data_IF_423002003738
#
_entry.id   IF_423002003738
#
_cell.length_a   1.000
_cell.length_b   1.000
_cell.length_c   1.000
_cell.angle_alpha   90.00
_cell.angle_beta   90.00
_cell.angle_gamma   90.00
#
_symmetry.space_group_name_H-M   'P 1'
#
loop_
_entity.id
_entity.type
_entity.pdbx_description
1 polymer ?
#
# COMPACT_ATOMS: atom_id res chain seq x y z
N UNK A 1 13.26 -0.93 25.21
CA UNK A 1 12.92 -0.87 23.90
C UNK A 1 13.58 -1.83 23.12
N UNK A 2 13.19 -3.12 22.65
CA UNK A 2 14.43 -4.07 22.11
C UNK A 2 13.83 -4.02 20.05
N UNK A 3 15.68 -3.50 20.55
CA UNK A 3 16.20 -3.39 19.07
C UNK A 3 15.72 -4.60 18.06
N UNK A 4 14.67 -4.74 17.12
CA UNK A 4 14.86 -5.90 16.24
C UNK A 4 15.80 -6.45 15.79
N UNK A 5 16.30 -7.33 15.57
CA UNK A 5 17.69 -7.87 15.37
C UNK A 5 17.14 -7.61 13.10
N UNK A 6 18.35 -8.20 12.75
CA UNK A 6 17.98 -8.06 11.98
C UNK A 6 17.20 -9.56 11.00
N UNK A 7 17.67 -10.42 11.23
CA UNK A 7 16.53 -11.51 11.03
C UNK A 7 15.04 -11.22 11.09
N UNK A 8 14.78 -10.62 12.36
CA UNK A 8 13.28 -10.37 12.31
C UNK A 8 12.98 -8.77 11.22
N UNK A 9 13.82 -8.17 11.22
CA UNK A 9 13.28 -7.10 10.44
C UNK A 9 12.95 -7.82 8.81
N UNK A 10 14.41 -8.74 8.58
CA UNK A 10 14.06 -9.49 6.71
C UNK A 10 12.16 -10.18 7.38
N UNK A 11 12.22 -10.72 8.14
CA UNK A 11 11.01 -11.40 8.45
C UNK A 11 9.84 -10.77 8.16
N UNK A 12 9.63 -9.09 8.68
CA UNK A 12 8.34 -8.29 8.90
C UNK A 12 8.85 -7.72 7.32
N UNK A 13 10.00 -7.41 6.65
CA UNK A 13 9.77 -6.86 4.81
C UNK A 13 9.23 -8.39 4.10
N UNK A 14 9.56 -9.10 4.12
CA UNK A 14 9.16 -10.64 3.55
C UNK A 14 7.50 -10.53 3.67
N UNK A 15 7.31 -10.32 5.29
CA UNK A 15 5.42 -10.46 5.28
C UNK A 15 4.41 -9.50 4.86
N UNK A 16 5.30 -8.25 4.66
CA UNK A 16 4.48 -6.51 4.27
C UNK A 16 5.18 -7.25 2.60
N UNK A 17 5.85 -7.63 2.06
CA UNK A 17 6.03 -7.89 0.44
C UNK A 17 4.59 -8.58 0.05
N UNK A 18 4.72 -10.16 0.86
CA UNK A 18 3.60 -10.59 0.80
C UNK A 18 2.14 -10.58 1.02
N UNK A 19 1.94 -9.14 2.33
CA UNK A 19 0.75 -8.70 1.97
C UNK A 19 0.32 -7.96 1.00
N UNK A 20 1.19 -7.01 0.54
CA UNK A 20 0.95 -6.05 -0.32
C UNK A 20 0.81 -6.51 -1.95
N UNK A 21 1.49 -7.74 -2.26
CA UNK A 21 1.37 -8.38 -3.49
C UNK A 21 -0.04 -9.06 -3.55
N UNK A 22 -0.60 -9.81 -2.27
CA UNK A 22 -2.24 -9.88 -2.21
C UNK A 22 -2.93 -9.06 -2.59
N UNK A 23 -2.81 -7.82 -1.70
CA UNK A 23 -3.80 -6.70 -1.97
C UNK A 23 -3.71 -6.35 -3.54
N UNK A 24 -2.84 -6.50 -4.23
CA UNK A 24 -2.33 -6.00 -5.44
C UNK A 24 -2.84 -6.85 -6.15
N UNK A 25 -3.30 -8.64 -6.21
CA UNK A 25 -3.87 -9.57 -6.76
C UNK A 25 -5.31 -9.34 -6.51
N UNK A 26 -5.93 -9.34 -5.59
CA UNK A 26 -7.06 -8.96 -5.34
C UNK A 26 -7.40 -7.69 -5.77
N UNK A 27 -7.28 -6.84 -5.64
CA UNK A 27 -7.56 -5.48 -6.59
C UNK A 27 -7.85 -5.80 -8.33
N UNK A 28 -6.80 -6.58 -8.69
CA UNK A 28 -6.28 -6.91 -10.01
C UNK A 28 -7.81 -7.62 -10.15
N UNK A 29 -7.99 -8.61 -9.85
CA UNK A 29 -9.45 -9.30 -9.09
C UNK A 29 -10.31 -8.96 -9.74
N UNK A 30 -10.88 -8.02 -8.63
CA UNK A 30 -12.04 -7.44 -8.90
C UNK A 30 -12.12 -6.32 -10.28
N UNK A 31 -11.04 -5.62 -10.47
CA UNK A 31 -10.81 -4.88 -11.68
C UNK A 31 -11.41 -5.78 -12.89
N UNK A 32 -10.78 -7.11 -13.03
CA UNK A 32 -11.16 -7.33 -13.92
C UNK A 32 -12.43 -8.76 -13.83
N UNK A 33 -12.90 -8.65 -13.16
CA UNK A 33 -14.13 -8.59 -12.46
C UNK A 33 -15.22 -7.81 -12.97
N UNK A 34 -15.29 -6.41 -12.46
CA UNK A 34 -16.16 -5.40 -12.67
C UNK A 34 -15.53 -5.10 -14.38
N UNK A 35 -14.96 -5.22 -14.88
CA UNK A 35 -14.38 -5.01 -16.59
C UNK A 35 -15.64 -5.87 -17.32
N UNK A 36 -15.59 -7.62 -16.97
CA UNK A 36 -15.74 -8.79 -17.33
C UNK A 36 -17.28 -8.20 -17.47
N UNK A 37 -17.65 -7.38 -16.54
CA UNK A 37 -19.46 -7.22 -16.35
C UNK A 37 -19.94 -6.11 -17.28
N UNK A 38 -18.77 -5.15 -17.11
CA UNK A 38 -19.08 -4.14 -18.03
C UNK A 38 -19.23 -4.34 -19.39
N UNK A 39 -18.38 -5.36 -20.07
CA UNK A 39 -18.16 -5.78 -21.10
C UNK A 39 -19.34 -6.67 -21.58
N UNK A 40 -20.08 -7.38 -20.62
CA UNK A 40 -21.14 -8.34 -20.97
C UNK A 40 -22.39 -7.14 -20.43
N UNK A 41 -22.23 -6.28 -19.73
CA UNK A 41 -23.98 -5.51 -19.63
C UNK A 41 -23.47 -4.22 -21.00
N UNK A 42 -22.32 -3.96 -21.68
CA UNK A 42 -22.40 -3.37 -22.35
C UNK A 42 -22.88 -3.90 -23.99
N UNK A 43 -22.72 -5.31 -24.01
CA UNK A 43 -23.64 -6.05 -25.00
C UNK A 43 -24.51 -6.46 -24.98
N UNK A 44 -24.94 -6.29 -23.58
CA UNK A 44 -26.60 -6.45 -23.49
C UNK A 44 -27.28 -5.29 -23.61
N UNK A 45 -26.48 -4.09 -23.78
CA UNK A 45 -27.58 -2.84 -24.03
C UNK A 45 -27.64 -2.69 -25.72
N UNK A 46 -26.66 -2.76 -26.05
CA UNK A 46 -26.40 -3.13 -27.53
C UNK A 46 -27.73 -3.61 -28.33
N UNK A 47 -27.47 -5.21 -27.63
CA UNK A 47 -28.92 -6.17 -28.07
C UNK A 47 -30.19 -5.36 -27.88
N UNK A 48 -30.38 -4.99 -26.80
CA UNK A 48 -31.85 -4.54 -26.12
C UNK A 48 -32.39 -2.98 -27.35
N UNK A 49 -31.28 -2.16 -27.96
CA UNK A 49 -31.18 -0.67 -28.49
C UNK A 49 -31.88 -1.77 -29.80
N UNK A 50 -31.14 -2.57 -30.54
CA UNK A 50 -31.04 -3.02 -31.48
C UNK A 50 -32.38 -3.46 -31.92
N UNK A 51 -32.79 -4.06 -30.24
CA UNK A 51 -34.49 -5.04 -30.41
C UNK A 51 -35.27 -4.16 -30.60
N UNK A 52 -35.25 -3.16 -29.58
CA UNK A 52 -35.97 -1.86 -29.34
C UNK A 52 -36.31 -1.06 -31.03
N UNK A 53 -35.50 -0.57 -31.13
CA UNK A 53 -35.40 0.08 -32.97
C UNK A 53 -35.80 -1.09 -34.19
N UNK A 54 -35.74 -1.89 -33.79
CA UNK A 54 -36.83 -3.25 -34.63
C UNK A 54 -37.83 -3.61 -34.34
N UNK A 55 -38.21 -3.35 -33.13
CA UNK A 55 -39.93 -3.33 -32.81
C UNK A 55 -40.54 -1.75 -32.90
N UNK A 56 -39.55 -0.52 -33.16
CA UNK A 56 -40.30 0.30 -33.32
C UNK A 56 -40.70 0.49 -34.89
N UNK A 57 -39.61 -0.06 -35.94
CA UNK A 57 -39.85 0.02 -37.06
C UNK A 57 -41.28 -0.98 -37.87
N UNK A 58 -41.39 -2.35 -37.04
CA UNK A 58 -42.75 -3.06 -37.21
C UNK A 58 -43.85 -2.38 -36.71
N UNK A 59 -43.65 -1.41 -35.48
CA UNK A 59 -44.92 -0.79 -35.13
C UNK A 59 -45.15 0.56 -35.78
N UNK A 60 -44.76 1.28 -36.49
CA UNK A 60 -44.64 2.31 -37.88
C UNK A 60 -45.17 1.33 -38.82
N UNK A 61 -44.44 0.41 -39.73
CA UNK A 61 -45.34 -0.44 -40.89
C UNK A 61 -46.44 -0.68 -41.02
N UNK A 62 -46.76 -1.30 -39.59
CA UNK A 62 -48.13 -1.56 -38.91
C UNK A 62 -48.95 -0.11 -39.05
N UNK A 63 -48.99 0.91 -38.59
CA UNK A 63 -49.33 2.38 -38.63
C UNK A 63 -49.86 2.91 -39.92
N UNK A 64 -48.54 2.47 -40.81
CA UNK A 64 -48.37 2.61 -42.42
C UNK A 64 -49.57 2.09 -43.03
N UNK A 65 -49.38 0.74 -42.74
CA UNK A 65 -50.55 -0.46 -43.23
C UNK A 65 -51.76 0.07 -42.81
N UNK A 66 -52.30 0.32 -41.89
CA UNK A 66 -53.96 1.11 -41.06
C UNK A 66 -54.28 2.01 -42.03
N UNK A 67 -53.22 3.14 -42.01
CA UNK A 67 -53.62 4.26 -43.08
C UNK A 67 -53.94 3.83 -44.66
N UNK A 68 -53.18 3.22 -45.25
CA UNK A 68 -53.61 2.29 -46.48
C UNK A 68 -54.59 1.84 -46.53
N UNK A 69 -55.25 0.80 -45.62
CA UNK A 69 -56.66 0.14 -45.51
C UNK A 69 -57.44 1.03 -45.35
N UNK A 70 -57.32 2.46 -44.69
CA UNK A 70 -58.37 2.95 -44.13
C UNK A 70 -58.87 4.08 -45.40
N UNK A 71 -57.31 4.17 -46.69
CA UNK A 71 -57.68 5.28 -47.65
C UNK A 71 -58.59 4.97 -49.04
N UNK A 72 -59.12 5.38 -49.65
CA UNK A 72 -60.50 7.03 -48.99
C UNK A 72 -61.50 6.51 -48.91
N UNK A 73 -62.28 5.44 -49.11
CA UNK A 73 -63.65 5.47 -48.08
C UNK A 73 -63.40 4.50 -46.96
N UNK A 74 -63.73 5.24 -45.63
CA UNK A 74 -64.26 4.51 -44.56
C UNK A 74 -65.12 3.32 -44.41
N UNK A 75 -66.29 3.31 -45.49
CA UNK A 75 -67.41 2.43 -45.73
C UNK A 75 -67.06 1.00 -46.16
N UNK A 76 -65.82 1.21 -47.05
CA UNK A 76 -64.88 0.33 -47.72
C UNK A 76 -64.40 -0.48 -46.86
N UNK A 77 -64.05 0.30 -45.65
CA UNK A 77 -62.68 -0.52 -44.77
C UNK A 77 -63.24 -1.50 -44.24
N UNK A 78 -62.41 -2.54 -44.45
CA UNK A 78 -62.32 -3.77 -43.64
C UNK A 78 -62.17 -3.73 -41.95
N UNK A 79 -63.33 -3.00 -40.94
CA UNK A 79 -62.76 -2.97 -39.55
C UNK A 79 -62.05 -3.54 -38.67
N UNK A 80 -62.43 -5.33 -38.70
CA UNK A 80 -61.84 -6.51 -38.44
C UNK A 80 -60.32 -6.09 -38.74
N UNK A 81 -59.79 -6.18 -39.75
CA UNK A 81 -58.48 -5.77 -40.22
C UNK A 81 -57.84 -4.70 -40.12
N UNK A 82 -58.24 -3.59 -39.65
CA UNK A 82 -58.24 -2.66 -39.24
C UNK A 82 -57.71 -2.59 -37.46
N UNK A 83 -58.43 -2.92 -36.74
CA UNK A 83 -58.81 -3.46 -35.44
C UNK A 83 -57.59 -4.04 -35.03
N UNK A 84 -57.24 -5.53 -35.86
CA UNK A 84 -55.98 -6.47 -35.67
C UNK A 84 -54.86 -5.68 -35.89
N UNK A 85 -54.59 -4.76 -36.89
CA UNK A 85 -53.40 -4.06 -37.20
C UNK A 85 -52.83 -2.99 -36.02
N UNK A 86 -54.45 -2.87 -35.26
CA UNK A 86 -54.37 -1.11 -33.92
C UNK A 86 -53.86 -2.23 -33.18
N UNK A 87 -54.51 -3.78 -32.39
CA UNK A 87 -53.80 -4.50 -32.05
C UNK A 87 -52.04 -4.62 -31.98
N UNK A 88 -51.44 -4.87 -33.07
CA UNK A 88 -50.11 -5.39 -33.53
C UNK A 88 -49.37 -4.27 -33.66
N UNK A 89 -49.75 -2.90 -33.81
CA UNK A 89 -49.06 -2.24 -33.61
C UNK A 89 -48.95 -1.54 -32.05
N UNK A 90 -49.91 -1.89 -31.28
CA UNK A 90 -49.85 -1.68 -29.95
C UNK A 90 -49.36 -2.50 -29.27
N UNK A 91 -49.37 -3.47 -29.77
CA UNK A 91 -48.19 -4.58 -28.75
C UNK A 91 -46.50 -4.90 -29.51
N UNK A 92 -46.68 -4.27 -30.64
CA UNK A 92 -45.05 -3.27 -31.15
C UNK A 92 -44.62 -2.61 -29.91
N UNK A 93 -45.34 -1.61 -29.77
CA UNK A 93 -45.13 -0.04 -29.04
C UNK A 93 -44.36 -0.78 -27.71
N UNK A 94 -45.64 -1.54 -27.14
CA UNK A 94 -45.46 -2.26 -25.50
C UNK A 94 -44.20 -3.09 -25.65
N UNK A 95 -44.06 -4.04 -26.39
CA UNK A 95 -42.79 -4.62 -26.48
C UNK A 95 -41.24 -3.14 -26.62
N UNK A 96 -41.70 -2.29 -27.24
CA UNK A 96 -40.24 -1.04 -27.33
C UNK A 96 -40.54 -0.84 -25.62
N UNK A 97 -41.06 -0.56 -25.17
CA UNK A 97 -40.74 -0.12 -24.30
C UNK A 97 -40.61 -0.57 -23.06
N UNK A 98 -41.12 -2.20 -23.21
CA UNK A 98 -40.26 -2.79 -22.23
C UNK A 98 -38.38 -3.26 -22.29
N UNK A 99 -37.92 -2.98 -23.86
CA UNK A 99 -36.54 -3.08 -23.92
C UNK A 99 -36.26 -1.89 -23.79
N UNK A 100 -37.00 -0.80 -23.63
CA UNK A 100 -36.28 0.69 -23.61
C UNK A 100 -36.23 0.75 -22.16
N UNK A 101 -36.95 0.10 -20.94
CA UNK A 101 -37.27 -0.07 -19.87
C UNK A 101 -36.01 -0.75 -19.17
N UNK A 102 -35.32 -2.06 -20.05
CA UNK A 102 -34.49 -2.54 -19.41
C UNK A 102 -33.43 -2.15 -20.13
N UNK A 103 -33.38 -1.59 -21.87
CA UNK A 103 -31.97 -1.05 -21.21
C UNK A 103 -31.57 0.04 -20.61
N UNK A 104 -32.95 0.83 -19.85
CA UNK A 104 -32.20 1.95 -18.96
C UNK A 104 -31.71 1.06 -17.24
N UNK A 105 -32.29 0.41 -16.82
CA UNK A 105 -31.66 -0.83 -15.94
C UNK A 105 -30.27 -1.09 -16.45
N UNK A 106 -30.13 -1.79 -17.50
CA UNK A 106 -28.44 -2.23 -17.99
C UNK A 106 -27.31 -0.68 -17.89
N UNK A 107 -27.99 0.34 -18.71
CA UNK A 107 -27.12 1.59 -17.95
C UNK A 107 -27.40 1.80 -17.08
N UNK A 108 -28.08 1.58 -16.05
CA UNK A 108 -27.92 1.56 -14.30
C UNK A 108 -26.99 1.03 -14.12
N UNK A 109 -26.91 -0.04 -14.38
CA UNK A 109 -25.94 -1.11 -13.51
C UNK A 109 -24.02 -0.84 -14.34
N UNK A 110 -24.15 -0.20 -15.69
CA UNK A 110 -23.09 0.16 -16.27
C UNK A 110 -22.59 1.54 -15.03
N UNK A 111 -23.40 2.31 -15.00
CA UNK A 111 -23.14 3.18 -14.00
C UNK A 111 -22.60 2.49 -12.73
N UNK A 112 -23.33 2.08 -11.90
CA UNK A 112 -23.23 0.95 -10.58
C UNK A 112 -21.56 0.85 -10.93
N UNK A 113 -21.05 -0.15 -12.01
CA UNK A 113 -19.47 -0.98 -12.13
C UNK A 113 -18.59 0.33 -12.81
N UNK A 114 -19.28 1.16 -13.36
CA UNK A 114 -18.02 2.54 -13.86
C UNK A 114 -17.98 3.29 -12.50
N UNK A 115 -18.72 3.76 -11.43
CA UNK A 115 -18.63 4.02 -10.47
C UNK A 115 -17.82 3.28 -9.31
N UNK A 116 -18.26 2.07 -9.09
CA UNK A 116 -17.02 1.26 -8.51
C UNK A 116 -15.66 0.84 -8.68
N UNK A 117 -15.33 0.79 -9.91
CA UNK A 117 -14.03 0.64 -10.56
C UNK A 117 -13.62 2.36 -10.00
N UNK A 118 -14.08 3.13 -10.90
CA UNK A 118 -13.70 5.03 -9.80
C UNK A 118 -13.15 4.63 -8.63
N UNK A 119 -14.06 4.12 -7.73
CA UNK A 119 -13.78 3.98 -6.44
C UNK A 119 -12.80 2.92 -5.84
N UNK A 120 -12.60 2.26 -6.76
CA UNK A 120 -11.01 1.27 -6.54
C UNK A 120 -9.91 2.23 -6.91
N UNK A 121 -9.79 2.75 -7.79
CA UNK A 121 -8.71 3.69 -8.42
C UNK A 121 -8.45 4.81 -7.12
N UNK A 122 -10.03 5.44 -6.45
CA UNK A 122 -9.51 6.59 -5.77
C UNK A 122 -8.92 5.86 -4.47
N UNK A 123 -9.30 5.01 -3.72
CA UNK A 123 -9.14 4.25 -2.25
C UNK A 123 -7.65 3.66 -2.40
N UNK A 124 -7.39 3.69 -3.90
CA UNK A 124 -5.45 2.76 -3.99
C UNK A 124 -4.44 4.60 -4.15
N UNK A 125 -5.49 5.33 -4.33
CA UNK A 125 -4.18 6.90 -4.39
C UNK A 125 -4.52 7.26 -2.83
N UNK A 126 -5.28 7.06 -2.65
CA UNK A 126 -5.52 7.57 -0.93
C UNK A 126 -4.94 6.64 -0.01
N UNK A 127 -4.55 5.68 0.15
CA UNK A 127 -4.00 4.68 0.40
C UNK A 127 -2.23 4.60 0.12
N UNK A 128 -1.85 5.09 -1.26
CA UNK A 128 -0.69 5.62 -1.47
C UNK A 128 0.05 6.69 -0.99
N UNK A 129 -1.04 7.64 -1.05
CA UNK A 129 -0.74 9.22 -0.37
C UNK A 129 -0.42 9.13 0.69
N UNK A 130 -1.39 8.38 1.81
CA UNK A 130 -0.99 8.00 3.16
C UNK A 130 0.05 7.53 3.75
N UNK A 131 0.35 6.04 2.78
CA UNK A 131 1.49 5.41 2.81
C UNK A 131 3.17 6.32 2.89
N UNK A 132 2.98 7.16 1.73
CA UNK A 132 4.15 8.08 1.57
C UNK A 132 4.48 9.08 2.47
N UNK A 133 2.88 9.94 2.61
CA UNK A 133 3.02 10.48 4.44
C UNK A 133 4.21 9.87 5.46
N UNK A 134 3.36 8.66 5.81
CA UNK A 134 3.89 7.90 6.62
C UNK A 134 5.33 7.73 6.52
N UNK A 135 5.93 7.12 5.86
CA UNK A 135 7.10 6.69 5.38
C UNK A 135 7.87 8.48 5.12
N UNK A 136 7.56 9.46 4.67
CA UNK A 136 8.21 10.81 4.50
C UNK A 136 8.60 11.47 6.49
N UNK A 137 7.36 10.55 7.32
CA UNK A 137 8.05 11.18 8.74
C UNK A 137 8.54 10.15 9.20
N UNK A 138 8.64 9.11 9.09
CA UNK A 138 9.76 7.81 9.48
C UNK A 138 11.08 8.28 8.95
N UNK A 139 11.33 8.72 7.84
CA UNK A 139 12.31 8.99 6.99
C UNK A 139 12.68 10.09 8.12
N UNK A 140 12.16 11.61 8.50
CA UNK A 140 12.49 12.33 9.62
C UNK A 140 12.61 12.32 10.77
N UNK A 141 11.96 11.31 11.39
CA UNK A 141 12.11 10.71 12.96
C UNK A 141 13.66 9.81 13.12
N UNK A 142 13.60 9.25 12.09
CA UNK A 142 15.35 8.56 11.48
C UNK A 142 16.23 9.48 11.49
N UNK A 143 16.01 10.20 10.20
CA UNK A 143 17.52 11.57 10.09
C UNK A 143 17.49 12.00 11.20
N UNK A 144 16.70 12.43 12.09
CA UNK A 144 16.67 13.07 13.93
C UNK A 144 17.46 12.11 15.02
N UNK A 145 17.06 10.63 14.66
CA UNK A 145 17.83 9.95 15.70
C UNK A 145 19.77 9.71 15.27
N UNK A 146 19.53 9.49 14.05
CA UNK A 146 21.00 9.34 13.18
C UNK A 146 21.67 10.70 13.60
N UNK A 147 21.59 12.01 13.45
CA UNK A 147 22.15 12.99 13.79
C UNK A 147 22.23 13.36 15.51
N UNK A 148 21.05 12.77 16.50
CA UNK A 148 21.91 12.48 17.55
C UNK A 148 22.14 11.56 17.82
N UNK A 149 22.52 10.35 17.17
CA UNK A 149 23.56 9.20 17.71
C UNK A 149 24.76 9.39 17.20
N UNK A 150 24.82 10.31 16.03
CA UNK A 150 25.75 10.73 15.41
C UNK A 150 26.76 11.74 16.64
N UNK A 151 26.19 12.62 17.05
CA UNK A 151 26.31 13.98 18.04
C UNK A 151 27.03 12.65 19.45
N UNK A 152 26.50 11.86 20.07
CA UNK A 152 26.94 11.13 20.97
C UNK A 152 28.37 10.43 20.68
N UNK A 153 28.48 9.84 19.14
CA UNK A 153 29.30 9.55 18.81
C UNK A 153 30.78 10.42 18.75
N UNK A 154 30.42 11.44 18.66
CA UNK A 154 31.75 12.07 18.29
C UNK A 154 31.87 12.82 19.13
N UNK A 155 30.94 12.57 20.10
CA UNK A 155 31.71 13.57 21.73
C UNK A 155 32.30 12.43 22.61
N UNK A 156 32.11 10.79 22.08
CA UNK A 156 32.67 10.10 22.76
C UNK A 156 33.84 9.81 22.14
N UNK A 157 34.05 10.41 20.82
CA UNK A 157 35.60 10.24 20.20
C UNK A 157 36.16 11.25 20.24
N UNK A 158 35.72 12.89 20.53
CA UNK A 158 36.46 14.08 20.83
C UNK A 158 37.38 13.65 22.71
N UNK A 159 36.43 13.03 23.55
CA UNK A 159 37.12 12.87 24.67
C UNK A 159 38.28 11.56 24.73
N UNK A 160 38.29 10.80 23.29
CA UNK A 160 39.24 10.00 23.44
C UNK A 160 40.74 10.70 22.33
N UNK A 161 40.30 11.51 21.82
CA UNK A 161 41.47 12.17 21.01
C UNK A 161 42.52 12.68 22.07
N UNK A 162 43.13 11.94 22.97
CA UNK A 162 44.82 12.36 23.38
C UNK A 162 45.83 11.22 23.11
N UNK A 163 46.48 11.26 22.20
CA UNK A 163 47.29 10.24 21.48
C UNK A 163 48.62 10.39 22.05
N UNK A 164 48.59 9.57 23.40
CA UNK A 164 49.51 9.47 23.62
C UNK A 164 49.96 8.32 24.41
N UNK A 165 48.87 7.44 24.47
CA UNK A 165 48.95 6.03 25.41
C UNK A 165 49.05 4.91 24.63
N UNK A 166 50.79 5.19 23.20
CA UNK A 166 51.27 4.03 23.03
C UNK A 166 52.40 3.17 24.38
N UNK A 167 52.25 2.45 25.22
CA UNK A 167 52.85 1.73 25.89
C UNK A 167 52.61 2.18 27.14
N UNK A 168 51.68 2.50 27.75
CA UNK A 168 51.50 2.05 28.97
C UNK A 168 50.19 1.02 29.46
N UNK A 169 50.96 -0.25 30.29
CA UNK A 169 49.68 -1.63 29.94
C UNK A 169 48.63 -1.02 31.18
N UNK A 170 47.47 -1.24 30.79
CA UNK A 170 46.05 -1.17 31.57
C UNK A 170 45.79 -2.50 32.04
N UNK A 171 45.26 -2.25 33.49
CA UNK A 171 44.91 -3.42 34.21
C UNK A 171 43.14 -2.23 34.50
N UNK A 172 42.14 -3.28 34.49
CA UNK A 172 40.71 -3.00 34.92
C UNK A 172 40.61 -3.99 36.44
N UNK A 173 39.78 -3.07 37.63
CA UNK A 173 39.72 -3.91 38.40
C UNK A 173 37.94 -3.98 38.52
N UNK A 174 37.59 -4.91 38.89
CA UNK A 174 36.35 -5.38 38.94
C UNK A 174 36.19 -5.56 39.84
N UNK A 175 34.67 -5.42 40.42
CA UNK A 175 34.20 -5.95 41.61
C UNK A 175 32.92 -6.66 41.71
N UNK A 176 33.43 -7.86 41.36
CA UNK A 176 32.65 -8.78 41.33
C UNK A 176 31.96 -9.69 43.14
N UNK A 177 30.89 -9.58 43.29
CA UNK A 177 30.15 -9.81 44.13
C UNK A 177 31.16 -11.12 45.14
N UNK A 178 32.07 -10.20 45.62
CA UNK A 178 32.70 -10.31 46.85
C UNK A 178 34.37 -10.60 46.74
N UNK A 179 34.87 -10.38 45.88
CA UNK A 179 36.50 -9.99 45.34
C UNK A 179 36.88 -9.24 44.09
N UNK A 180 37.46 -8.47 44.36
CA UNK A 180 38.25 -7.65 43.09
C UNK A 180 39.05 -8.57 42.39
N UNK A 181 38.81 -8.25 41.21
CA UNK A 181 39.32 -8.82 40.06
C UNK A 181 40.10 -8.35 39.18
N UNK A 182 41.49 -8.28 38.99
CA UNK A 182 42.49 -7.29 38.36
C UNK A 182 42.50 -8.27 36.86
N UNK A 183 41.70 -7.67 35.62
CA UNK A 183 41.78 -8.17 34.07
C UNK A 183 43.04 -7.36 33.66
N UNK A 184 43.52 -7.45 32.67
CA UNK A 184 44.81 -6.76 31.81
C UNK A 184 44.02 -6.19 30.95
N UNK A 185 43.97 -5.00 30.37
CA UNK A 185 43.35 -4.78 29.23
C UNK A 185 43.80 -3.90 27.95
N UNK A 186 43.35 -4.45 27.19
CA UNK A 186 43.79 -3.57 25.76
C UNK A 186 42.42 -2.18 25.49
N UNK A 187 43.48 -1.15 24.68
CA UNK A 187 42.35 0.33 24.76
C UNK A 187 40.59 -0.24 24.28
N UNK A 188 40.56 -1.37 23.97
CA UNK A 188 38.92 -1.51 23.43
C UNK A 188 38.44 -2.88 24.21
N UNK A 189 38.83 -2.86 25.13
CA UNK A 189 38.34 -3.79 26.58
C UNK A 189 37.16 -2.97 26.89
N UNK A 190 36.13 -3.80 27.08
CA UNK A 190 34.72 -3.23 27.37
C UNK A 190 34.46 -3.08 28.81
N UNK A 191 34.04 -1.61 29.41
CA UNK A 191 34.23 -1.67 31.58
C UNK A 191 32.73 -1.96 31.19
N UNK A 192 32.70 -2.31 32.58
CA UNK A 192 31.48 -2.55 33.00
C UNK A 192 31.06 -1.04 34.49
N UNK A 193 29.74 -1.00 34.72
CA UNK A 193 29.82 0.01 35.40
C UNK A 193 30.17 -0.22 36.92
N UNK A 194 31.31 0.54 37.50
CA UNK A 194 31.76 -0.19 39.12
C UNK A 194 33.53 -0.71 38.48
N UNK A 195 33.63 -0.57 37.28
CA UNK A 195 35.54 -0.64 37.09
C UNK A 195 36.01 0.33 37.28
N UNK A 196 37.07 -0.16 37.93
CA UNK A 196 38.43 1.31 37.74
C UNK A 196 39.93 0.96 37.10
N UNK A 197 40.15 1.35 36.27
CA UNK A 197 40.99 1.56 35.60
C UNK A 197 41.98 2.31 35.58
N UNK A 198 43.16 0.78 36.42
CA UNK A 198 44.46 1.69 36.29
C UNK A 198 45.50 1.64 35.58
N UNK A 199 45.92 2.96 35.42
CA UNK A 199 47.30 2.73 34.52
C UNK A 199 48.85 2.69 35.47
N UNK A 200 49.16 1.44 34.89
CA UNK A 200 50.76 1.34 35.47
C UNK A 200 52.08 2.47 34.82
N UNK A 201 52.14 3.24 35.14
CA UNK A 201 53.58 3.49 35.25
C UNK A 201 54.71 3.16 35.67
N UNK A 202 55.66 2.48 34.36
CA UNK A 202 57.03 1.84 34.78
C UNK A 202 57.34 2.31 36.12
N UNK A 203 58.31 1.44 36.94
CA UNK A 203 58.91 1.65 38.19
C UNK A 203 60.16 2.24 37.82
N UNK A 204 60.46 3.45 38.28
CA UNK A 204 61.92 4.46 38.17
C UNK A 204 62.55 3.33 38.92
N UNK A 205 64.03 3.27 38.81
CA UNK A 205 65.13 2.04 39.29
C UNK A 205 65.49 3.34 40.11
N UNK A 206 65.08 3.18 41.45
CA UNK A 206 65.80 3.80 42.83
C UNK A 206 67.02 3.41 42.99
N UNK A 207 68.45 3.86 41.94
CA UNK A 207 69.28 3.76 42.29
C UNK A 207 69.93 3.77 43.70
N UNK A 208 70.22 3.12 44.75
CA UNK A 208 70.83 2.78 45.77
C UNK A 208 71.95 2.84 45.37
N UNK A 209 72.55 4.26 46.21
CA UNK A 209 73.97 5.00 46.30
C UNK A 209 73.93 4.87 48.12
N UNK A 210 74.67 4.02 48.57
CA UNK A 210 75.21 3.79 49.63
C UNK A 210 76.78 3.95 49.95
N UNK A 211 77.38 5.60 50.34
CA UNK A 211 78.37 5.84 50.46
C UNK A 211 79.42 5.47 51.71
N UNK A 212 80.55 5.49 51.65
CA UNK A 212 81.55 4.77 52.08
C UNK A 212 81.35 4.50 53.58
N UNK A 213 81.70 3.70 54.51
CA UNK A 213 82.03 3.15 55.73
C UNK A 213 83.73 2.68 55.66
N UNK A 214 84.50 3.84 56.52
CA UNK A 214 86.00 3.52 56.98
C UNK A 214 85.43 3.96 58.39
N UNK A 215 86.44 3.78 59.86
CA UNK A 215 87.86 4.09 59.91
C UNK A 215 88.18 2.61 59.66
#
# INVERSE_FOLDING_TARGET
>A
MELVGPERARELIKAETIASDRAAEERQGDIRRLNAVLVAAREELRALRGAAEQTRRLALARQNEISRVSEPDPRLTNSQLVAGLQAEAADFSLKNRQFETSASQVEQRIGEATGALAKIDLQFRTNLTRDLAIAEQEIAALKEELASAGRIADQISLRGGNDSTSQMPLEIVRQTGGLPRNITAEPTTMLQPGDVVHVRAPAQRVGTSSAGSRP
#
